data_IF_870106222067
#
_entry.id   IF_870106222067
#
_cell.length_a   1.000
_cell.length_b   1.000
_cell.length_c   1.000
_cell.angle_alpha   90.00
_cell.angle_beta   90.00
_cell.angle_gamma   90.00
#
_symmetry.space_group_name_H-M   'P 1'
#
loop_
_entity.id
_entity.type
_entity.pdbx_description
1 polymer ?
#
# COMPACT_ATOMS: atom_id res chain seq x y z
N UNK A 1 -3.36 0.18 46.69
CA UNK A 1 -3.04 1.21 45.82
C UNK A 1 -2.62 0.71 44.48
N UNK A 2 -3.53 1.18 43.84
CA UNK A 2 -3.25 0.77 42.41
C UNK A 2 -2.11 1.55 41.95
N UNK A 3 -1.22 1.14 41.14
CA UNK A 3 -0.48 2.59 40.53
C UNK A 3 -1.03 2.79 39.53
N UNK A 4 -0.96 4.65 39.02
CA UNK A 4 -1.66 5.32 38.03
C UNK A 4 -0.84 4.28 36.70
N UNK A 5 -1.33 3.87 35.67
CA UNK A 5 -1.33 3.17 34.68
C UNK A 5 -0.59 4.47 33.99
N UNK A 6 0.73 4.06 33.60
CA UNK A 6 1.55 4.74 32.61
C UNK A 6 0.88 4.91 31.18
N UNK A 7 1.10 6.48 30.70
CA UNK A 7 0.43 6.57 29.18
C UNK A 7 1.53 5.76 28.92
N UNK A 8 0.89 5.22 27.50
CA UNK A 8 0.74 4.22 26.56
C UNK A 8 1.92 5.13 25.85
N UNK A 9 3.22 5.14 25.40
CA UNK A 9 4.13 6.18 24.20
C UNK A 9 2.89 6.30 23.01
N UNK A 10 2.93 7.13 22.15
CA UNK A 10 2.18 7.18 20.75
C UNK A 10 3.00 6.61 19.71
N UNK A 11 4.19 7.33 19.48
CA UNK A 11 5.00 6.04 18.68
C UNK A 11 6.08 5.57 19.36
N UNK A 12 5.74 3.89 18.92
CA UNK A 12 6.71 2.87 19.18
C UNK A 12 7.72 3.05 18.47
N UNK A 13 9.27 3.86 19.48
CA UNK A 13 10.84 4.69 18.91
C UNK A 13 11.48 3.22 18.56
N UNK A 14 11.45 1.96 19.41
CA UNK A 14 11.93 1.16 20.20
C UNK A 14 12.10 0.24 18.96
N UNK A 15 10.87 -0.13 18.30
CA UNK A 15 10.51 -0.55 16.85
C UNK A 15 11.10 -0.09 15.80
N UNK A 16 10.76 1.02 15.94
CA UNK A 16 11.33 2.10 14.49
C UNK A 16 13.15 2.32 14.65
N UNK A 17 13.48 2.24 15.07
CA UNK A 17 15.14 1.83 15.57
C UNK A 17 15.56 0.77 15.24
N UNK A 18 14.89 -0.52 15.70
CA UNK A 18 14.99 -2.00 15.22
C UNK A 18 14.90 -1.59 13.75
N UNK A 19 14.08 -1.65 13.17
CA UNK A 19 13.94 -1.48 11.39
C UNK A 19 14.71 -0.45 10.70
N UNK A 20 15.06 0.39 11.30
CA UNK A 20 15.79 1.56 10.92
C UNK A 20 17.88 0.97 10.63
N UNK A 21 17.54 -0.16 11.40
CA UNK A 21 18.98 -0.64 11.32
C UNK A 21 19.03 -1.84 10.20
N UNK A 22 17.97 -2.39 10.09
CA UNK A 22 17.72 -3.14 9.27
C UNK A 22 16.81 -2.91 7.65
N UNK A 23 16.67 -1.24 7.32
CA UNK A 23 16.60 -0.61 6.65
C UNK A 23 17.86 -0.72 6.27
N UNK A 24 19.08 -0.30 6.06
CA UNK A 24 20.40 -0.17 5.29
C UNK A 24 20.61 -1.59 4.56
N UNK A 25 20.51 -2.30 5.18
CA UNK A 25 20.76 -3.34 3.90
C UNK A 25 19.48 -3.68 2.94
N UNK A 26 18.34 -3.15 3.40
CA UNK A 26 17.31 -3.50 2.18
C UNK A 26 17.29 -2.34 0.98
N UNK A 27 17.60 -0.67 2.02
CA UNK A 27 17.93 0.42 0.88
C UNK A 27 19.23 -0.14 -0.09
N UNK A 28 20.20 -0.49 0.72
CA UNK A 28 21.69 -0.70 0.10
C UNK A 28 21.22 -1.93 -1.23
N UNK A 29 20.64 -2.82 -1.01
CA UNK A 29 20.14 -3.70 -2.64
C UNK A 29 18.86 -2.65 -3.30
N UNK A 30 18.30 -1.99 -2.91
CA UNK A 30 17.17 -0.60 -3.47
C UNK A 30 18.47 0.09 -4.38
N UNK A 31 18.83 0.44 -3.85
CA UNK A 31 20.38 1.24 -4.76
C UNK A 31 21.30 0.91 -5.29
N UNK A 32 21.29 -0.87 -5.26
CA UNK A 32 22.41 -1.63 -6.51
C UNK A 32 21.30 -1.53 -7.40
N UNK A 33 20.25 -2.21 -7.06
CA UNK A 33 19.09 -2.89 -8.31
C UNK A 33 18.98 -1.48 -9.23
N UNK A 34 18.27 -0.12 -8.65
CA UNK A 34 18.24 0.79 -9.34
C UNK A 34 19.92 1.14 -9.56
N UNK A 35 21.12 1.47 -9.61
CA UNK A 35 22.00 0.92 -10.16
C UNK A 35 22.15 0.77 -11.42
N UNK A 36 21.74 -0.83 -11.06
CA UNK A 36 21.88 -1.77 -12.77
C UNK A 36 20.69 -1.29 -13.49
N UNK A 37 19.45 -1.13 -12.96
CA UNK A 37 18.22 -0.58 -14.06
C UNK A 37 18.73 1.25 -14.94
N UNK A 38 19.31 1.87 -13.81
CA UNK A 38 19.83 2.87 -14.52
C UNK A 38 20.79 2.47 -15.76
N UNK A 39 21.81 1.58 -15.54
CA UNK A 39 22.87 1.20 -16.47
C UNK A 39 21.78 1.11 -17.59
N UNK A 40 21.26 0.08 -17.47
CA UNK A 40 20.82 -0.47 -18.58
C UNK A 40 19.48 0.67 -19.27
N UNK A 41 19.36 1.26 -18.76
CA UNK A 41 17.81 2.23 -19.27
C UNK A 41 18.91 3.40 -20.04
N UNK A 42 20.12 4.02 -19.68
CA UNK A 42 21.10 4.76 -19.88
C UNK A 42 22.01 4.25 -21.50
N UNK A 43 22.54 2.64 -21.52
CA UNK A 43 22.99 1.85 -22.47
C UNK A 43 21.92 1.92 -23.06
N UNK A 44 20.93 1.78 -23.16
CA UNK A 44 19.81 1.47 -24.26
C UNK A 44 19.42 2.79 -25.47
N UNK A 45 18.87 4.30 -24.31
CA UNK A 45 19.24 5.59 -25.04
C UNK A 45 20.50 5.50 -26.03
N UNK A 46 21.64 5.31 -25.14
CA UNK A 46 23.02 5.63 -26.07
C UNK A 46 23.26 4.73 -27.42
N UNK A 47 22.64 3.57 -27.14
CA UNK A 47 22.37 2.60 -28.23
C UNK A 47 21.48 3.20 -29.42
N UNK A 48 20.33 3.81 -29.13
CA UNK A 48 19.28 3.87 -29.88
C UNK A 48 17.70 3.05 -29.63
N UNK A 49 17.96 2.03 -29.18
CA UNK A 49 17.14 0.97 -28.82
C UNK A 49 16.08 0.77 -27.84
N UNK A 50 16.00 2.52 -26.81
CA UNK A 50 14.60 2.37 -26.22
C UNK A 50 13.41 3.16 -27.00
N UNK A 51 12.42 2.54 -26.45
CA UNK A 51 11.19 3.00 -26.93
C UNK A 51 10.59 4.42 -26.26
N UNK A 52 11.72 4.72 -25.67
CA UNK A 52 11.42 6.29 -24.91
C UNK A 52 11.73 7.25 -26.06
N UNK A 53 12.94 6.53 -27.11
CA UNK A 53 13.06 7.70 -28.35
C UNK A 53 12.18 7.83 -29.09
N UNK A 54 11.01 6.82 -29.25
CA UNK A 54 9.87 7.15 -30.09
C UNK A 54 8.95 8.04 -29.61
N UNK A 55 9.02 8.36 -28.62
CA UNK A 55 7.85 9.30 -27.48
C UNK A 55 8.35 10.32 -27.23
N UNK A 56 9.56 10.72 -26.85
CA UNK A 56 9.93 11.72 -26.01
C UNK A 56 11.70 11.76 -27.31
N UNK A 57 11.92 11.86 -28.59
CA UNK A 57 12.71 11.87 -29.25
C UNK A 57 14.22 13.21 -28.89
N UNK A 58 13.57 14.23 -28.07
CA UNK A 58 14.31 15.19 -27.51
C UNK A 58 15.23 14.39 -26.55
N UNK A 59 14.79 13.32 -25.94
CA UNK A 59 15.27 13.15 -24.82
C UNK A 59 16.91 11.66 -25.41
N UNK A 60 17.35 11.78 -26.52
CA UNK A 60 18.31 10.79 -27.04
C UNK A 60 19.72 11.26 -26.72
N UNK A 61 19.97 12.52 -25.85
CA UNK A 61 21.71 12.43 -25.11
C UNK A 61 21.06 12.01 -23.71
N UNK A 62 21.68 10.43 -23.87
CA UNK A 62 21.94 9.74 -22.80
C UNK A 62 22.56 10.59 -21.75
N UNK A 63 23.91 11.67 -21.95
CA UNK A 63 24.52 12.18 -20.89
C UNK A 63 23.60 13.34 -20.19
N UNK A 64 23.34 14.11 -21.51
CA UNK A 64 22.34 15.39 -21.59
C UNK A 64 21.27 15.30 -20.19
N UNK A 65 20.70 13.74 -20.18
CA UNK A 65 19.06 13.77 -19.61
C UNK A 65 19.45 12.85 -18.62
N UNK A 66 20.94 12.61 -18.22
CA UNK A 66 21.33 11.15 -17.23
C UNK A 66 20.20 11.35 -15.91
N UNK A 67 19.79 12.68 -15.44
CA UNK A 67 18.55 13.01 -14.12
C UNK A 67 17.44 12.23 -14.23
N UNK A 68 17.24 12.61 -15.69
CA UNK A 68 15.49 11.73 -15.99
C UNK A 68 16.00 10.22 -16.31
N UNK A 69 17.06 9.89 -16.37
CA UNK A 69 17.33 8.10 -16.52
C UNK A 69 17.09 7.43 -14.96
N UNK A 70 17.81 8.42 -14.25
CA UNK A 70 17.61 7.85 -13.29
C UNK A 70 16.29 8.06 -12.18
N UNK A 71 16.03 9.47 -12.41
CA UNK A 71 14.33 9.40 -12.26
C UNK A 71 13.49 7.81 -12.78
N UNK A 72 13.54 7.17 -13.54
CA UNK A 72 12.83 6.40 -14.12
C UNK A 72 13.51 4.82 -13.58
N UNK A 73 14.59 5.33 -13.59
CA UNK A 73 15.50 4.00 -12.28
C UNK A 73 14.81 4.07 -11.36
N UNK A 74 14.51 5.12 -10.38
CA UNK A 74 14.23 4.88 -8.95
C UNK A 74 12.22 4.53 -9.68
N UNK A 75 11.87 5.20 -10.42
CA UNK A 75 10.18 4.41 -10.69
C UNK A 75 9.99 3.12 -10.84
N UNK A 76 10.93 2.49 -11.53
CA UNK A 76 11.19 0.92 -11.59
C UNK A 76 11.20 0.38 -10.27
N UNK A 77 12.92 0.59 -9.77
CA UNK A 77 12.90 0.63 -8.18
C UNK A 77 11.89 0.55 -7.37
N UNK A 78 11.03 1.60 -7.33
CA UNK A 78 10.17 1.73 -6.16
C UNK A 78 8.94 1.19 -6.55
N UNK A 79 8.41 0.67 -7.85
CA UNK A 79 7.27 -0.07 -8.42
C UNK A 79 7.91 -1.76 -8.24
N UNK A 80 9.16 -2.09 -8.13
CA UNK A 80 9.38 -3.24 -7.92
C UNK A 80 9.21 -3.49 -6.37
N UNK A 81 10.40 -2.58 -5.40
CA UNK A 81 9.82 -2.81 -3.75
C UNK A 81 8.36 -2.65 -3.21
N UNK A 82 7.31 -1.73 -3.81
CA UNK A 82 5.96 -1.98 -4.42
C UNK A 82 5.71 -3.04 -3.92
N UNK A 83 5.90 -3.91 -4.79
CA UNK A 83 5.28 -5.41 -5.48
C UNK A 83 5.78 -6.49 -4.63
N UNK A 84 7.49 -5.62 -4.09
CA UNK A 84 7.44 -7.27 -3.31
C UNK A 84 6.99 -7.01 -1.60
N UNK A 85 6.84 -5.73 -1.41
CA UNK A 85 6.30 -5.56 -0.17
C UNK A 85 4.91 -5.71 0.38
N UNK A 86 3.89 -6.08 -1.15
CA UNK A 86 2.71 -6.08 -1.36
C UNK A 86 2.88 -7.94 -0.93
N UNK A 87 2.58 -8.72 -1.81
CA UNK A 87 3.33 -9.86 -1.63
C UNK A 87 4.23 -10.34 -0.05
N UNK A 88 4.59 -9.47 0.52
CA UNK A 88 5.30 -10.12 1.91
C UNK A 88 3.74 -9.80 2.58
N UNK A 89 3.35 -8.62 2.67
CA UNK A 89 2.05 -8.25 3.35
C UNK A 89 0.89 -9.26 2.98
N UNK A 90 0.52 -9.67 2.02
CA UNK A 90 -0.09 -10.77 1.68
C UNK A 90 0.20 -11.60 1.98
N UNK A 91 1.00 -12.56 1.92
CA UNK A 91 1.80 -13.73 2.58
C UNK A 91 1.36 -13.56 4.13
N UNK A 92 2.05 -12.50 4.78
CA UNK A 92 1.75 -12.59 6.12
C UNK A 92 0.38 -12.59 6.56
N UNK A 93 -0.27 -12.36 5.69
CA UNK A 93 -1.99 -12.20 5.86
C UNK A 93 -2.88 -13.41 5.87
N UNK A 94 -2.00 -14.31 4.73
CA UNK A 94 -2.36 -15.78 4.69
C UNK A 94 -2.21 -16.82 5.66
N UNK A 95 -3.16 -17.79 5.24
CA UNK A 95 -3.00 -18.77 6.73
C UNK A 95 -1.02 -19.76 6.13
N UNK A 96 -0.40 -19.56 7.11
CA UNK A 96 1.17 -20.17 7.18
C UNK A 96 1.16 -21.79 6.52
N UNK A 97 1.76 -21.68 5.58
CA UNK A 97 1.86 -23.36 5.09
C UNK A 97 2.74 -23.92 6.23
N UNK A 98 2.12 -24.84 6.38
CA UNK A 98 2.93 -25.80 7.43
C UNK A 98 4.73 -25.97 7.07
N UNK A 99 4.69 -25.92 6.09
CA UNK A 99 6.48 -25.92 5.93
C UNK A 99 7.40 -25.06 5.53
N UNK A 100 6.74 -23.53 5.18
CA UNK A 100 7.18 -22.64 5.04
C UNK A 100 8.99 -22.55 6.15
N UNK A 101 10.12 -22.32 5.87
CA UNK A 101 10.78 -22.07 6.87
C UNK A 101 10.67 -20.31 7.28
N UNK A 102 9.90 -19.87 6.90
CA UNK A 102 9.63 -18.18 7.00
C UNK A 102 8.72 -17.85 7.97
N UNK A 103 9.13 -17.48 8.92
CA UNK A 103 8.23 -17.18 10.18
C UNK A 103 7.27 -16.14 10.56
N UNK A 104 6.44 -15.97 10.63
CA UNK A 104 5.26 -14.39 10.59
C UNK A 104 6.08 -13.16 11.11
N UNK A 105 6.85 -13.57 11.91
CA UNK A 105 7.40 -12.30 12.75
C UNK A 105 8.38 -11.88 11.58
N UNK A 106 9.42 -12.80 10.90
CA UNK A 106 10.35 -12.08 10.05
C UNK A 106 9.34 -11.41 8.50
N UNK A 107 8.45 -12.33 7.94
CA UNK A 107 7.49 -11.89 7.29
C UNK A 107 7.41 -10.29 7.74
N UNK A 108 6.65 -10.19 8.78
CA UNK A 108 6.27 -8.75 9.22
C UNK A 108 6.95 -7.42 9.47
N UNK A 109 8.80 -8.00 10.02
CA UNK A 109 10.13 -7.11 9.58
C UNK A 109 10.55 -7.29 8.30
N UNK A 110 10.55 -7.73 7.60
CA UNK A 110 10.20 -7.42 5.55
C UNK A 110 9.47 -6.75 5.16
N UNK A 111 8.14 -6.61 5.50
CA UNK A 111 7.38 -6.11 5.31
C UNK A 111 7.54 -4.52 5.31
N UNK A 112 7.60 -4.24 6.92
CA UNK A 112 7.54 -2.91 7.13
C UNK A 112 9.06 -2.28 6.84
N UNK A 113 10.06 -3.11 6.50
CA UNK A 113 11.23 -2.03 5.78
C UNK A 113 11.19 -2.34 4.51
N UNK A 114 10.85 -3.42 3.79
CA UNK A 114 10.46 -2.78 2.07
C UNK A 114 9.77 -1.79 2.36
N UNK A 115 8.52 -1.36 3.03
CA UNK A 115 7.56 -0.50 2.93
C UNK A 115 8.05 1.00 3.35
N UNK A 116 8.93 1.14 3.86
CA UNK A 116 10.41 1.87 4.14
C UNK A 116 10.59 2.81 3.12
N UNK A 117 11.24 1.31 2.62
CA UNK A 117 12.43 1.85 1.28
C UNK A 117 11.52 1.78 0.04
N UNK A 118 9.71 1.35 -0.17
CA UNK A 118 9.34 1.52 -1.22
C UNK A 118 9.14 3.17 -1.37
N UNK A 119 8.37 3.70 0.07
CA UNK A 119 8.10 5.01 0.06
C UNK A 119 9.33 6.12 -0.16
N UNK A 120 10.92 5.78 0.24
CA UNK A 120 12.26 6.66 0.23
C UNK A 120 12.21 6.56 -1.33
N UNK A 121 11.75 5.26 -2.57
CA UNK A 121 12.42 5.32 -4.01
C UNK A 121 11.33 6.04 -4.93
N UNK A 122 9.63 6.31 -4.04
CA UNK A 122 8.69 7.17 -4.40
C UNK A 122 9.24 8.19 -4.31
N UNK A 123 9.50 8.90 -3.24
CA UNK A 123 10.23 10.08 -3.08
C UNK A 123 11.18 10.40 -3.63
N UNK A 124 12.27 9.34 -3.72
CA UNK A 124 13.79 9.51 -4.94
C UNK A 124 13.26 9.77 -6.02
N UNK A 125 11.92 9.18 -6.72
CA UNK A 125 11.60 9.46 -8.04
C UNK A 125 10.79 10.67 -8.33
N UNK A 126 10.07 11.32 -7.42
CA UNK A 126 9.38 12.39 -7.24
C UNK A 126 10.93 13.29 -7.46
N UNK A 127 11.71 13.12 -6.55
CA UNK A 127 12.62 14.50 -6.64
C UNK A 127 13.76 14.93 -7.56
N UNK A 128 14.24 13.21 -8.19
CA UNK A 128 14.89 13.38 -9.63
C UNK A 128 14.31 13.76 -10.48
N UNK A 129 12.85 13.62 -10.92
CA UNK A 129 12.23 14.41 -11.73
C UNK A 129 12.42 15.88 -11.00
N UNK A 130 12.14 16.15 -10.06
CA UNK A 130 11.87 17.72 -9.61
C UNK A 130 12.86 18.42 -10.36
N UNK A 131 14.23 17.76 -9.97
CA UNK A 131 15.93 18.30 -10.56
C UNK A 131 16.11 18.28 -11.68
N UNK A 132 15.59 16.64 -12.71
CA UNK A 132 15.62 17.51 -13.99
C UNK A 132 15.22 18.81 -14.62
N UNK A 133 13.93 18.98 -13.84
CA UNK A 133 13.10 20.04 -14.29
C UNK A 133 13.41 21.51 -14.04
N UNK A 134 14.28 21.65 -12.85
CA UNK A 134 15.25 22.63 -12.63
C UNK A 134 16.37 22.53 -13.68
N UNK A 135 16.88 21.39 -14.17
CA UNK A 135 18.18 21.28 -14.62
C UNK A 135 17.58 21.64 -16.58
N UNK A 136 16.94 21.31 -16.63
CA UNK A 136 16.38 21.42 -18.23
C UNK A 136 15.78 23.02 -18.16
N UNK A 137 15.33 23.50 -17.67
CA UNK A 137 15.10 25.18 -17.23
C UNK A 137 14.41 25.26 -18.91
N UNK A 138 13.37 24.39 -19.33
CA UNK A 138 12.91 24.89 -20.68
C UNK A 138 12.25 26.03 -21.21
N UNK A 139 11.59 26.73 -20.31
CA UNK A 139 10.97 27.92 -20.57
C UNK A 139 12.04 28.97 -20.24
N UNK A 140 13.04 29.32 -19.91
CA UNK A 140 14.07 29.79 -19.59
C UNK A 140 13.82 30.80 -17.83
N UNK A 141 12.90 30.46 -17.21
CA UNK A 141 12.37 31.09 -15.82
C UNK A 141 13.46 31.50 -15.20
N UNK A 142 13.52 32.57 -14.58
CA UNK A 142 14.01 33.08 -13.19
C UNK A 142 13.93 31.85 -12.51
N UNK A 143 15.68 31.88 -11.11
CA UNK A 143 15.56 30.65 -10.33
C UNK A 143 14.19 30.42 -9.23
N UNK A 144 14.09 31.60 -8.56
CA UNK A 144 12.33 31.42 -7.79
C UNK A 144 11.05 30.46 -8.60
N UNK A 145 11.05 31.47 -10.01
CA UNK A 145 9.60 30.44 -10.61
C UNK A 145 10.33 29.61 -10.97
N UNK A 146 11.45 29.00 -11.66
CA UNK A 146 11.62 27.56 -11.93
C UNK A 146 11.43 26.92 -10.64
N UNK A 147 11.76 26.99 -9.16
CA UNK A 147 11.62 26.14 -8.71
C UNK A 147 10.16 26.10 -8.01
N UNK A 148 9.07 26.92 -8.11
CA UNK A 148 8.04 26.81 -7.92
C UNK A 148 7.25 26.23 -9.17
N UNK A 149 7.77 26.47 -10.03
CA UNK A 149 6.86 25.38 -11.50
C UNK A 149 7.35 23.97 -11.18
N UNK A 150 8.80 23.82 -10.98
CA UNK A 150 9.44 22.35 -11.02
C UNK A 150 8.31 22.10 -9.31
N UNK A 151 8.11 22.18 -8.65
CA UNK A 151 7.28 21.66 -7.38
C UNK A 151 5.92 21.68 -7.25
N UNK A 152 5.14 22.90 -8.10
CA UNK A 152 3.61 22.11 -8.61
C UNK A 152 3.60 21.31 -9.74
N UNK A 153 4.46 20.99 -10.01
CA UNK A 153 4.36 20.03 -11.40
C UNK A 153 4.96 18.69 -11.00
N UNK A 154 6.07 18.55 -9.69
CA UNK A 154 5.97 17.43 -9.45
C UNK A 154 5.55 16.83 -7.89
N UNK A 155 5.15 18.05 -6.82
CA UNK A 155 4.47 17.68 -5.37
C UNK A 155 3.68 18.09 -5.15
N UNK A 156 2.55 19.22 -6.11
CA UNK A 156 1.59 19.41 -6.02
C UNK A 156 0.60 18.19 -6.86
N UNK A 157 -0.54 17.60 -6.29
CA UNK A 157 -1.40 16.84 -7.15
C UNK A 157 -2.14 17.81 -7.71
N UNK A 158 -2.23 17.32 -9.18
CA UNK A 158 -3.35 17.98 -10.19
C UNK A 158 -2.21 19.72 -10.62
N UNK A 159 -1.39 19.64 -10.49
CA UNK A 159 -0.73 20.93 -10.97
C UNK A 159 0.32 20.77 -12.15
N UNK A 160 0.61 19.37 -12.77
CA UNK A 160 0.95 18.85 -14.09
C UNK A 160 -0.20 18.84 -14.97
N UNK A 161 0.44 19.83 -16.01
CA UNK A 161 -0.55 20.49 -16.72
C UNK A 161 -0.52 20.07 -17.99
N UNK A 162 0.37 19.08 -18.73
CA UNK A 162 0.61 18.86 -19.99
C UNK A 162 -0.16 17.26 -20.05
N UNK A 163 -0.64 16.60 -21.21
CA UNK A 163 -0.57 15.28 -22.22
C UNK A 163 -1.19 13.90 -21.05
N UNK A 164 -1.02 13.11 -20.84
CA UNK A 164 -0.79 11.60 -20.23
C UNK A 164 -0.73 12.54 -18.90
N UNK A 165 0.44 12.89 -18.75
CA UNK A 165 0.86 13.50 -17.49
C UNK A 165 -0.02 13.93 -16.03
N UNK A 166 -0.89 14.76 -16.91
CA UNK A 166 -1.83 15.37 -16.08
C UNK A 166 -2.54 14.25 -15.13
N UNK A 167 -3.07 12.93 -15.41
CA UNK A 167 -3.67 12.07 -14.54
C UNK A 167 -2.50 10.93 -14.41
N UNK A 168 -1.52 10.54 -14.88
CA UNK A 168 -0.62 10.09 -14.38
C UNK A 168 -0.03 10.06 -13.04
N UNK A 169 0.57 11.50 -13.34
CA UNK A 169 1.41 12.14 -12.11
C UNK A 169 0.50 12.13 -11.16
N UNK A 170 -0.48 12.46 -11.37
CA UNK A 170 -1.89 12.73 -10.25
C UNK A 170 -2.11 11.50 -9.22
N UNK A 171 -1.91 10.15 -10.23
CA UNK A 171 -2.50 9.18 -9.63
C UNK A 171 -0.99 8.70 -8.93
N UNK A 172 -0.11 8.87 -9.66
CA UNK A 172 1.55 8.80 -8.66
C UNK A 172 1.88 9.55 -6.68
N UNK A 173 1.17 10.65 -7.40
CA UNK A 173 1.03 11.57 -6.40
C UNK A 173 0.37 11.09 -5.27
N UNK A 174 -1.09 10.89 -5.59
CA UNK A 174 -2.11 9.84 -4.95
C UNK A 174 -1.47 8.86 -4.04
N UNK A 175 -0.49 8.34 -4.96
CA UNK A 175 -0.15 6.94 -4.12
C UNK A 175 1.03 7.21 -3.29
N UNK A 176 1.70 8.42 -3.51
CA UNK A 176 3.01 8.60 -3.06
C UNK A 176 2.13 9.57 -1.03
N UNK A 177 1.44 10.35 -1.25
CA UNK A 177 0.40 10.52 -0.46
C UNK A 177 -0.03 9.98 0.25
N UNK A 178 -0.81 8.76 0.13
CA UNK A 178 -1.70 7.45 0.98
C UNK A 178 -0.44 7.00 1.47
N UNK A 179 0.85 6.09 0.63
CA UNK A 179 1.85 5.70 1.28
C UNK A 179 2.00 5.96 2.51
N UNK A 180 2.48 7.35 2.61
CA UNK A 180 2.99 8.15 3.76
C UNK A 180 2.23 8.09 5.28
N UNK A 181 1.18 8.28 4.98
CA UNK A 181 -0.03 7.87 6.34
C UNK A 181 -0.18 6.55 6.64
N UNK A 182 -0.44 5.81 6.03
CA UNK A 182 -0.84 4.37 5.69
C UNK A 182 -0.14 3.22 6.04
N UNK A 183 1.78 3.51 5.62
CA UNK A 183 2.69 2.76 5.95
C UNK A 183 3.17 2.76 6.92
N UNK A 184 3.16 4.78 7.61
CA UNK A 184 3.94 4.88 8.65
C UNK A 184 3.14 4.36 10.13
N UNK A 185 1.62 4.46 9.52
CA UNK A 185 0.64 4.25 10.74
C UNK A 185 1.02 3.18 11.71
N UNK A 186 1.87 2.37 11.53
CA UNK A 186 2.25 0.50 12.29
C UNK A 186 2.67 1.28 13.42
N UNK A 187 3.74 2.42 13.16
CA UNK A 187 4.60 2.98 14.34
C UNK A 187 4.25 3.84 15.12
N UNK A 188 2.51 4.03 15.17
CA UNK A 188 1.94 5.05 16.21
C UNK A 188 0.43 4.18 16.16
N UNK A 189 1.01 2.63 15.49
CA UNK A 189 -0.29 1.91 15.98
C UNK A 189 -1.14 1.54 17.51
N UNK A 190 0.01 1.65 18.97
CA UNK A 190 -0.46 1.72 19.97
C UNK A 190 -1.38 2.83 20.37
N UNK A 191 -1.24 4.04 19.57
CA UNK A 191 -2.15 5.13 20.03
C UNK A 191 -3.29 4.75 19.17
N UNK A 192 -3.59 4.66 17.71
CA UNK A 192 -4.94 4.76 17.33
C UNK A 192 -5.24 3.14 17.08
N UNK A 193 -5.13 2.64 17.98
CA UNK A 193 -5.87 1.25 18.12
C UNK A 193 -5.26 0.19 17.29
N UNK A 194 -5.13 -1.08 17.45
CA UNK A 194 -4.25 -2.65 16.84
C UNK A 194 -5.95 -2.37 15.64
N UNK A 195 -7.15 -2.71 16.14
CA UNK A 195 -8.84 -2.75 15.41
C UNK A 195 -8.41 -1.78 14.49
N UNK A 196 -8.36 -0.13 14.50
CA UNK A 196 -8.72 0.78 13.49
C UNK A 196 -7.18 0.45 12.39
N UNK A 197 -6.17 0.42 12.62
CA UNK A 197 -4.60 0.17 12.36
C UNK A 197 -4.78 -0.97 11.24
N UNK A 198 -5.27 -1.80 11.39
CA UNK A 198 -5.50 -3.12 10.78
C UNK A 198 -6.99 -2.67 9.25
N UNK A 199 -7.49 -2.06 9.82
CA UNK A 199 -8.61 -1.70 9.23
C UNK A 199 -8.46 -0.72 7.95
N UNK A 200 -7.81 0.29 8.63
CA UNK A 200 -7.43 1.69 8.01
C UNK A 200 -5.70 1.16 6.64
N UNK A 201 -5.27 -0.03 7.34
CA UNK A 201 -4.07 -0.31 6.86
C UNK A 201 -4.58 -1.78 5.24
N UNK A 202 -5.47 -2.06 5.55
CA UNK A 202 -5.99 -2.69 4.14
C UNK A 202 -6.32 -1.68 3.01
N UNK A 203 -6.39 -0.19 2.91
CA UNK A 203 -6.28 0.61 1.91
C UNK A 203 -5.04 0.66 1.57
N UNK A 204 -4.19 0.13 1.86
CA UNK A 204 -2.61 0.21 1.51
C UNK A 204 -2.48 -0.83 -0.06
N UNK A 205 -3.33 -1.60 -0.30
CA UNK A 205 -3.77 -2.29 -1.51
C UNK A 205 -4.37 -1.18 -2.72
N UNK A 206 -4.67 0.03 -2.36
CA UNK A 206 -4.64 1.07 -3.45
C UNK A 206 -3.95 1.72 -3.93
N UNK A 207 -2.60 1.85 -2.81
CA UNK A 207 -1.25 2.76 -3.56
C UNK A 207 -0.43 1.56 -4.24
N UNK A 208 -0.61 0.61 -3.72
CA UNK A 208 -0.20 -0.07 -5.19
C UNK A 208 -0.67 -0.25 -6.55
N UNK A 209 -2.21 -0.23 -6.68
CA UNK A 209 -2.94 -0.01 -7.78
C UNK A 209 -2.71 1.12 -8.32
N UNK A 210 -2.49 2.26 -7.68
CA UNK A 210 -2.31 3.63 -8.01
C UNK A 210 -1.00 3.63 -8.49
N UNK A 211 0.15 2.92 -8.03
CA UNK A 211 1.58 2.89 -8.68
C UNK A 211 1.38 1.88 -9.89
N UNK A 212 1.16 1.10 -9.67
CA UNK A 212 1.10 -0.05 -11.05
C UNK A 212 0.06 0.88 -12.26
N UNK A 213 -0.72 1.70 -11.83
CA UNK A 213 -1.81 2.66 -13.21
C UNK A 213 -0.55 3.62 -13.69
N UNK A 214 -0.32 4.19 -12.27
CA UNK A 214 0.88 5.02 -13.21
C UNK A 214 1.71 5.31 -13.97
N UNK A 215 2.77 3.75 -13.50
CA UNK A 215 3.64 3.10 -14.21
C UNK A 215 3.18 2.47 -15.58
N UNK A 216 1.84 1.73 -15.90
CA UNK A 216 1.47 1.55 -17.33
C UNK A 216 0.59 2.81 -17.58
N UNK A 217 0.80 4.15 -17.50
CA UNK A 217 -0.01 5.34 -18.10
C UNK A 217 0.97 6.20 -18.82
N UNK A 218 2.66 5.96 -17.95
CA UNK A 218 3.78 7.10 -17.92
C UNK A 218 4.65 6.29 -18.21
N UNK A 219 4.68 5.14 -17.56
CA UNK A 219 6.63 4.79 -18.12
C UNK A 219 6.13 4.65 -19.53
N UNK A 220 7.44 5.20 -20.06
CA UNK A 220 7.93 5.32 -21.18
C UNK A 220 8.32 4.07 -22.34
N UNK A 221 9.48 3.32 -21.08
CA UNK A 221 9.73 1.99 -21.60
C UNK A 221 8.24 0.83 -21.58
N UNK A 222 6.98 1.06 -21.43
CA UNK A 222 5.86 0.37 -21.51
C UNK A 222 4.94 0.83 -22.29
N UNK A 223 4.97 1.85 -22.93
CA UNK A 223 4.02 3.37 -23.43
C UNK A 223 3.26 2.04 -24.72
N UNK A 224 4.04 1.37 -25.52
CA UNK A 224 3.36 1.32 -26.73
C UNK A 224 3.14 -0.56 -26.37
N UNK A 225 2.20 -1.02 -27.18
CA UNK A 225 2.00 -2.54 -26.53
C UNK A 225 3.02 -3.44 -27.12
N UNK A 226 3.77 -4.42 -26.48
CA UNK A 226 4.79 -5.36 -26.47
C UNK A 226 5.12 -6.24 -25.22
N UNK A 227 5.79 -6.76 -25.33
CA UNK A 227 6.36 -7.91 -24.10
C UNK A 227 6.85 -7.68 -22.78
N UNK A 228 7.18 -6.09 -23.22
CA UNK A 228 7.95 -5.42 -21.20
C UNK A 228 6.57 -5.05 -21.01
N UNK A 229 5.27 -4.75 -21.28
CA UNK A 229 4.07 -4.15 -20.93
C UNK A 229 3.24 -5.79 -20.25
N UNK A 230 3.10 -6.32 -21.50
CA UNK A 230 2.75 -7.52 -20.85
C UNK A 230 3.12 -8.51 -19.74
N UNK A 231 4.77 -8.40 -19.89
CA UNK A 231 5.12 -8.77 -18.50
C UNK A 231 5.11 -8.47 -17.43
N UNK A 232 4.77 -6.32 -17.28
CA UNK A 232 4.10 -6.01 -16.34
C UNK A 232 2.93 -6.25 -15.58
N UNK A 233 2.37 -6.41 -17.07
CA UNK A 233 0.80 -7.55 -16.47
C UNK A 233 0.44 -8.39 -15.80
N UNK A 234 1.80 -9.49 -16.28
CA UNK A 234 2.02 -10.75 -15.77
C UNK A 234 2.07 -11.11 -14.36
N UNK A 235 3.15 -9.43 -13.81
CA UNK A 235 3.41 -9.58 -12.75
C UNK A 235 2.67 -9.22 -11.76
N UNK A 236 1.30 -9.47 -12.01
CA UNK A 236 -0.21 -8.74 -11.19
C UNK A 236 -0.48 -9.89 -11.03
N UNK A 237 -0.20 -11.26 -11.53
CA UNK A 237 -0.94 -12.45 -11.38
C UNK A 237 -0.97 -12.86 -9.79
N UNK A 238 0.48 -13.24 -9.43
CA UNK A 238 0.89 -13.65 -8.49
C UNK A 238 -0.02 -12.51 -6.89
N UNK A 239 0.48 -11.41 -8.00
CA UNK A 239 -0.58 -10.16 -6.48
C UNK A 239 -1.86 -10.35 -6.23
N UNK A 240 -2.73 -10.26 -7.36
CA UNK A 240 -4.07 -11.02 -7.49
C UNK A 240 -4.42 -12.53 -7.10
N UNK A 241 -3.75 -13.17 -7.36
CA UNK A 241 -3.94 -14.60 -6.83
C UNK A 241 -4.10 -14.57 -5.09
N UNK A 242 -3.05 -13.70 -4.64
CA UNK A 242 -2.52 -13.91 -3.01
C UNK A 242 -3.76 -13.02 -2.75
N UNK A 243 -4.19 -11.75 -3.58
CA UNK A 243 -4.96 -11.11 -2.69
C UNK A 243 -6.50 -12.18 -2.77
N UNK A 244 -7.17 -12.73 -3.79
CA UNK A 244 -8.14 -14.08 -3.71
C UNK A 244 -7.97 -14.75 -2.78
N UNK A 245 -6.62 -15.37 -3.01
CA UNK A 245 -6.60 -16.52 -2.09
C UNK A 245 -6.70 -16.20 0.08
N UNK A 246 -6.38 -14.79 0.33
CA UNK A 246 -6.43 -14.18 1.63
C UNK A 246 -8.10 -14.30 1.58
N UNK A 247 -8.70 -13.39 0.83
CA UNK A 247 -10.34 -12.88 0.93
C UNK A 247 -11.01 -14.52 0.86
N UNK A 248 -10.53 -15.59 0.51
CA UNK A 248 -10.94 -17.01 0.11
C UNK A 248 -10.91 -17.67 1.58
N UNK A 249 -9.48 -17.55 2.03
CA UNK A 249 -9.09 -17.90 3.13
C UNK A 249 -8.73 -17.35 4.54
N UNK A 250 -9.52 -16.74 4.96
CA UNK A 250 -9.03 -15.46 6.30
C UNK A 250 -8.70 -16.09 7.34
N UNK A 251 -7.66 -15.30 8.29
CA UNK A 251 -7.25 -15.85 9.35
C UNK A 251 -8.11 -16.04 10.63
N UNK A 252 -8.98 -14.93 10.12
CA UNK A 252 -9.71 -14.55 11.97
C UNK A 252 -11.53 -15.51 11.37
N UNK A 253 -11.81 -15.29 12.52
CA UNK A 253 -13.06 -16.46 12.94
C UNK A 253 -13.97 -15.29 11.92
N UNK A 254 -14.06 -14.13 12.69
CA UNK A 254 -14.76 -12.90 12.05
C UNK A 254 -14.68 -12.59 10.68
N UNK A 255 -14.17 -12.70 10.35
CA UNK A 255 -13.61 -12.61 8.65
C UNK A 255 -14.63 -13.89 7.68
N UNK A 256 -14.60 -14.81 8.27
CA UNK A 256 -15.40 -15.92 7.41
C UNK A 256 -16.68 -15.55 7.26
N UNK A 257 -16.75 -15.88 6.22
CA UNK A 257 -18.19 -16.24 5.54
C UNK A 257 -18.94 -17.23 5.96
N UNK A 258 -19.88 -17.73 6.88
CA UNK A 258 -20.76 -18.73 7.24
C UNK A 258 -21.95 -19.13 6.52
N UNK A 259 -22.26 -19.67 6.08
CA UNK A 259 -23.72 -20.06 5.56
C UNK A 259 -25.05 -19.35 6.24
N UNK A 260 -24.93 -19.98 7.59
CA UNK A 260 -25.82 -19.39 8.43
C UNK A 260 -26.17 -17.86 8.52
N UNK A 261 -25.01 -16.66 8.02
CA UNK A 261 -24.98 -15.60 8.61
C UNK A 261 -25.53 -14.41 6.89
N UNK A 262 -25.45 -15.50 5.70
CA UNK A 262 -25.78 -14.87 4.73
C UNK A 262 -27.52 -14.61 4.32
N UNK A 263 -28.61 -14.78 5.64
CA UNK A 263 -29.48 -14.53 5.42
C UNK A 263 -29.70 -13.10 6.37
N UNK A 264 -28.64 -12.58 6.73
CA UNK A 264 -28.60 -11.70 8.03
C UNK A 264 -28.37 -10.33 7.70
N UNK A 265 -28.24 -9.39 6.52
CA UNK A 265 -28.09 -8.28 6.20
C UNK A 265 -26.85 -8.15 5.39
N UNK A 266 -26.64 -6.64 4.74
CA UNK A 266 -25.63 -6.29 3.69
C UNK A 266 -24.37 -6.78 3.29
N UNK A 267 -23.84 -7.03 5.22
CA UNK A 267 -22.37 -7.30 5.21
C UNK A 267 -21.88 -8.38 4.61
N UNK A 268 -22.11 -9.91 4.84
CA UNK A 268 -22.42 -11.19 4.12
C UNK A 268 -22.06 -10.93 2.37
N UNK A 269 -22.67 -10.09 1.82
CA UNK A 269 -23.50 -9.74 0.69
C UNK A 269 -22.47 -8.79 -0.02
N UNK A 270 -21.60 -7.98 0.79
CA UNK A 270 -20.64 -7.10 0.89
C UNK A 270 -18.94 -7.97 0.52
N UNK A 271 -19.05 -9.16 1.67
CA UNK A 271 -17.92 -9.67 1.36
C UNK A 271 -17.73 -10.96 0.01
N UNK A 272 -19.45 -11.23 -0.48
CA UNK A 272 -19.02 -12.14 -1.32
C UNK A 272 -18.61 -11.02 -2.66
N UNK A 273 -19.50 -10.03 -2.86
CA UNK A 273 -19.17 -8.84 -4.08
C UNK A 273 -17.57 -8.82 -3.98
N UNK A 274 -16.95 -8.50 -2.86
CA UNK A 274 -15.81 -8.10 -2.75
C UNK A 274 -14.88 -9.51 -3.22
N UNK A 275 -14.95 -11.00 -3.36
CA UNK A 275 -14.81 -11.95 -3.35
C UNK A 275 -14.38 -11.90 -4.86
N UNK A 276 -16.07 -11.56 -5.55
CA UNK A 276 -16.34 -11.81 -6.76
C UNK A 276 -16.00 -11.24 -7.93
N UNK A 277 -15.25 -9.65 -7.58
CA UNK A 277 -14.63 -8.71 -7.82
C UNK A 277 -12.82 -8.95 -7.69
N UNK A 278 -12.53 -9.20 -6.59
CA UNK A 278 -11.23 -9.99 -6.53
C UNK A 278 -11.02 -11.22 -8.22
N UNK A 279 -11.98 -12.45 -8.02
CA UNK A 279 -11.79 -13.24 -9.12
C UNK A 279 -11.86 -13.03 -10.33
N UNK A 280 -12.96 -11.72 -10.84
CA UNK A 280 -12.84 -11.65 -11.95
C UNK A 280 -11.83 -10.50 -12.84
N UNK A 281 -10.98 -9.55 -11.14
CA UNK A 281 -9.84 -8.98 -11.56
C UNK A 281 -8.60 -10.19 -11.90
N UNK A 282 -8.15 -10.94 -11.40
CA UNK A 282 -7.33 -12.19 -11.61
C UNK A 282 -7.96 -13.02 -13.42
N UNK A 283 -8.87 -12.97 -13.50
CA UNK A 283 -9.68 -13.67 -15.02
C UNK A 283 -9.03 -12.06 -16.18
N UNK A 284 -9.35 -10.89 -15.30
CA UNK A 284 -9.07 -9.92 -16.30
C UNK A 284 -7.42 -9.78 -16.68
N UNK A 285 -6.72 -10.11 -15.74
CA UNK A 285 -5.26 -10.02 -15.47
C UNK A 285 -4.56 -11.31 -16.60
N UNK A 286 -5.36 -12.18 -16.18
CA UNK A 286 -4.77 -13.62 -17.22
C UNK A 286 -5.38 -13.58 -18.65
N UNK A 287 -6.31 -12.69 -18.79
CA UNK A 287 -6.65 -12.73 -20.21
C UNK A 287 -5.69 -11.38 -20.99
N UNK A 288 -5.98 -10.36 -20.36
CA UNK A 288 -4.64 -9.71 -20.79
C UNK A 288 -3.53 -10.33 -21.00
N UNK A 289 -2.80 -10.67 -20.07
CA UNK A 289 -1.36 -11.25 -20.32
C UNK A 289 -1.58 -12.32 -21.23
N UNK A 290 -2.36 -13.58 -21.52
CA UNK A 290 -2.35 -14.19 -22.35
C UNK A 290 -2.56 -13.74 -23.46
N UNK A 291 -3.35 -12.69 -23.81
CA UNK A 291 -3.86 -11.73 -25.30
C UNK A 291 -2.96 -10.81 -25.86
N UNK A 292 -2.19 -10.56 -24.59
CA UNK A 292 -1.15 -9.42 -24.98
C UNK A 292 -2.09 -8.05 -25.66
N UNK A 293 -3.31 -8.00 -25.07
CA UNK A 293 -4.22 -7.08 -25.31
C UNK A 293 -3.78 -6.40 -23.93
N UNK A 294 -2.62 -5.72 -23.99
CA UNK A 294 -2.39 -5.09 -22.87
C UNK A 294 -2.88 -3.64 -22.65
N UNK A 295 -3.33 -2.62 -23.81
CA UNK A 295 -3.86 -1.09 -23.88
C UNK A 295 -2.58 -0.07 -23.77
N UNK A 296 -1.66 -0.66 -24.66
CA UNK A 296 -0.20 0.03 -25.20
C UNK A 296 -1.08 0.85 -25.83
N UNK A 297 -0.27 1.59 -26.54
CA UNK A 297 -0.39 2.37 -27.91
C UNK A 297 0.50 1.44 -28.75
N UNK A 298 -0.08 1.27 -30.23
CA UNK A 298 0.36 1.27 -31.27
C UNK A 298 0.95 2.47 -31.86
N UNK A 299 2.58 1.80 -32.10
CA UNK A 299 3.59 3.03 -33.11
C UNK A 299 2.72 3.23 -34.52
N UNK A 300 2.65 5.12 -34.30
CA UNK A 300 2.34 5.64 -35.25
C UNK A 300 0.88 6.20 -35.44
N UNK A 301 0.42 5.32 -34.84
CA UNK A 301 -1.30 6.11 -34.09
C UNK A 301 -1.39 6.80 -33.69
N UNK A 302 -2.44 8.13 -34.16
CA UNK A 302 -2.95 8.94 -33.04
C UNK A 302 -3.86 8.53 -31.33
N UNK A 303 -2.84 8.98 -30.58
CA UNK A 303 -3.59 8.51 -29.34
C UNK A 303 -4.82 8.86 -29.19
N UNK A 304 -5.76 8.40 -29.04
CA UNK A 304 -7.19 8.61 -28.94
C UNK A 304 -7.44 9.56 -27.56
N UNK A 305 -8.36 10.53 -27.65
CA UNK A 305 -8.95 10.80 -25.93
C UNK A 305 -8.43 10.46 -25.08
N UNK A 306 -8.40 11.42 -23.87
CA UNK A 306 -8.15 10.64 -22.50
C UNK A 306 -9.29 10.19 -21.82
N UNK A 307 -9.70 9.17 -21.89
CA UNK A 307 -10.88 8.44 -21.21
C UNK A 307 -11.76 8.35 -19.78
N UNK A 308 -9.79 8.26 -19.20
CA UNK A 308 -10.18 9.20 -17.59
C UNK A 308 -9.41 10.40 -17.72
N UNK A 309 -10.34 11.69 -16.65
CA UNK A 309 -9.91 12.84 -16.76
C UNK A 309 -9.43 13.34 -15.16
N UNK A 310 -8.90 14.20 -14.76
CA UNK A 310 -8.65 14.59 -13.70
C UNK A 310 -9.67 14.89 -12.43
N UNK A 311 -10.99 15.35 -12.85
CA UNK A 311 -12.19 15.45 -11.95
C UNK A 311 -12.33 13.96 -11.46
N UNK A 312 -12.41 13.35 -12.40
CA UNK A 312 -12.82 11.66 -12.34
C UNK A 312 -11.80 10.79 -11.25
N UNK A 313 -10.50 11.34 -11.30
CA UNK A 313 -9.31 10.89 -10.10
C UNK A 313 -9.75 11.62 -9.34
N UNK A 314 -9.66 12.72 -9.13
CA UNK A 314 -10.00 13.58 -7.73
C UNK A 314 -11.80 13.12 -7.26
N UNK A 315 -13.02 12.89 -8.10
CA UNK A 315 -14.13 12.26 -7.64
C UNK A 315 -13.99 10.85 -6.99
N UNK A 316 -13.18 10.08 -7.55
CA UNK A 316 -13.10 8.77 -7.12
C UNK A 316 -12.05 9.12 -5.74
N UNK A 317 -10.85 9.53 -5.58
CA UNK A 317 -10.37 9.78 -4.57
C UNK A 317 -11.54 10.77 -2.99
N UNK A 318 -11.79 11.34 -3.60
CA UNK A 318 -12.96 11.97 -2.35
C UNK A 318 -14.14 10.38 -2.22
N UNK A 319 -14.72 9.40 -2.55
CA UNK A 319 -15.17 8.15 -2.59
C UNK A 319 -14.39 7.80 -1.77
N UNK A 320 -13.16 7.23 -1.75
CA UNK A 320 -12.15 6.71 -0.72
C UNK A 320 -11.83 7.29 0.45
N UNK A 321 -11.42 8.44 0.15
CA UNK A 321 -11.55 8.93 1.88
C UNK A 321 -12.64 8.79 2.78
N UNK A 322 -13.83 9.13 2.17
CA UNK A 322 -15.33 9.15 2.83
C UNK A 322 -15.20 7.70 3.13
N UNK A 323 -15.31 6.45 2.19
CA UNK A 323 -15.30 5.71 2.72
C UNK A 323 -14.30 4.92 3.94
N UNK A 324 -12.94 5.33 3.71
CA UNK A 324 -11.80 5.41 4.35
C UNK A 324 -12.54 5.92 5.96
N UNK A 325 -12.48 7.43 6.65
CA UNK A 325 -13.34 8.17 7.03
C UNK A 325 -14.09 7.31 8.13
N UNK A 326 -15.75 7.18 7.37
CA UNK A 326 -16.66 6.12 7.45
C UNK A 326 -16.84 4.83 8.25
N UNK A 327 -15.45 3.62 7.85
CA UNK A 327 -14.78 3.22 8.40
C UNK A 327 -14.49 2.93 9.67
N UNK A 328 -13.41 4.45 9.91
CA UNK A 328 -12.78 4.48 10.93
C UNK A 328 -13.79 4.92 12.04
N UNK A 329 -14.87 5.71 11.85
CA UNK A 329 -15.45 6.16 12.97
C UNK A 329 -16.54 4.67 13.32
N UNK A 330 -16.81 4.35 11.94
CA UNK A 330 -17.70 2.54 12.63
C UNK A 330 -16.85 1.97 13.64
N UNK A 331 -15.56 1.70 13.63
CA UNK A 331 -14.45 0.80 14.48
C UNK A 331 -14.21 1.48 15.79
N UNK A 332 -14.47 3.12 15.66
CA UNK A 332 -14.47 3.37 17.35
C UNK A 332 -15.97 3.40 18.03
N UNK A 333 -16.61 3.74 17.14
CA UNK A 333 -18.18 3.92 17.63
C UNK A 333 -18.30 2.49 18.44
N UNK A 334 -17.81 0.99 17.68
CA UNK A 334 -17.93 -0.33 17.99
C UNK A 334 -17.37 -0.91 19.58
N UNK A 335 -16.10 0.02 19.49
CA UNK A 335 -15.34 0.09 20.76
C UNK A 335 -15.94 0.47 21.88
N UNK A 336 -16.25 1.63 21.70
CA UNK A 336 -17.37 2.55 23.14
C UNK A 336 -18.41 1.57 23.59
N UNK A 337 -19.16 0.91 23.20
CA UNK A 337 -20.30 0.55 22.94
C UNK A 337 -20.01 -1.11 24.08
N UNK A 338 -19.17 -1.61 23.43
CA UNK A 338 -18.36 -3.00 24.35
C UNK A 338 -17.76 -2.52 25.86
N UNK A 339 -17.23 -1.39 26.02
CA UNK A 339 -16.90 -0.77 27.22
C UNK A 339 -17.86 -0.47 27.76
N UNK A 340 -18.95 0.01 27.65
CA UNK A 340 -20.36 0.42 28.43
C UNK A 340 -21.24 -0.66 28.88
N UNK A 341 -21.22 -1.97 27.89
CA UNK A 341 -21.84 -3.06 28.21
C UNK A 341 -21.36 -3.58 29.58
N UNK A 342 -19.50 -3.72 29.51
CA UNK A 342 -18.81 -4.42 30.52
C UNK A 342 -19.21 -3.54 31.99
N UNK A 343 -18.85 -2.18 31.43
CA UNK A 343 -18.76 -1.38 32.95
C UNK A 343 -20.44 -1.51 33.30
N UNK A 344 -21.61 -2.27 33.20
CA UNK A 344 -22.82 -2.53 33.66
C UNK A 344 -22.70 -3.59 34.13
N UNK A 345 -21.70 -4.22 35.26
CA UNK A 345 -22.34 -5.44 36.19
C UNK A 345 -23.22 -5.02 37.34
N UNK A 346 -23.75 -5.87 37.47
CA UNK A 346 -25.32 -5.84 38.29
C UNK A 346 -25.01 -5.47 39.90
N UNK A 347 -24.84 -4.75 40.07
CA UNK A 347 -25.02 -4.33 42.08
C UNK A 347 -26.16 -4.69 42.22
N UNK A 348 -27.15 -5.76 42.10
CA UNK A 348 -28.29 -5.95 42.86
C UNK A 348 -28.57 -7.53 43.10
N UNK A 349 -27.58 -8.41 42.99
CA UNK A 349 -28.11 -9.70 43.93
C UNK A 349 -27.60 -9.64 45.52
N UNK A 350 -28.27 -9.01 45.87
CA UNK A 350 -28.45 -8.87 47.59
C UNK A 350 -29.03 -10.47 47.67
N UNK A 351 -27.64 -11.20 48.40
CA UNK A 351 -28.31 -12.95 49.05
C UNK A 351 -28.37 -11.73 50.16
N UNK A 352 -29.77 -11.88 50.94
CA UNK A 352 -30.52 -11.78 51.90
C UNK A 352 -30.41 -13.43 52.65
N UNK A 353 -30.36 -13.25 53.98
CA UNK A 353 -30.77 -14.56 54.29
C UNK A 353 -30.24 -15.95 55.21
N UNK A 354 -30.20 -16.69 56.03
CA UNK A 354 -29.80 -15.82 57.32
C UNK A 354 -29.01 -16.95 58.39
N UNK A 355 -28.45 -16.58 59.35
CA UNK A 355 -28.29 -17.01 60.49
C UNK A 355 -28.09 -18.46 60.86
N UNK A 356 -26.82 -19.13 60.86
CA UNK A 356 -27.27 -20.37 61.81
C UNK A 356 -26.19 -20.52 62.96
N UNK A 357 -26.12 -20.38 64.08
CA UNK A 357 -25.66 -20.26 65.76
C UNK A 357 -25.37 -21.73 66.15
N UNK A 358 -24.16 -22.03 66.51
CA UNK A 358 -23.91 -23.19 67.21
C UNK A 358 -24.31 -24.77 67.20
N UNK A 359 -23.16 -25.43 67.19
CA UNK A 359 -22.58 -26.30 68.05
C UNK A 359 -21.04 -26.65 67.73
N UNK A 360 -20.18 -26.78 68.18
CA UNK A 360 -19.70 -27.47 69.13
C UNK A 360 -19.40 -28.82 69.23
N UNK A 361 -18.13 -29.73 68.87
CA UNK A 361 -17.78 -30.73 69.50
C UNK A 361 -16.16 -31.35 69.23
N UNK A 362 -15.54 -31.50 70.21
CA UNK A 362 -14.23 -31.89 70.78
C UNK A 362 -14.15 -33.15 69.84
N UNK A 363 -12.95 -33.13 69.58
CA UNK A 363 -11.89 -34.50 70.07
C UNK A 363 -12.33 -35.86 69.60
N UNK A 364 -10.41 -36.39 69.09
CA UNK A 364 -10.18 -37.72 69.38
C UNK A 364 -8.98 -37.28 67.68
N UNK A 365 -7.94 -37.52 67.82
CA UNK A 365 -6.87 -38.28 68.56
C UNK A 365 -7.09 -39.74 68.04
N UNK A 366 -5.81 -40.28 67.19
CA UNK A 366 -4.87 -41.51 67.25
C UNK A 366 -5.03 -42.04 65.90
N UNK A 367 -3.71 -43.19 65.67
CA UNK A 367 -3.12 -43.29 64.42
C UNK A 367 -2.89 -44.50 63.91
N UNK A 368 -2.53 -44.54 62.36
CA UNK A 368 -1.68 -45.18 62.02
C UNK A 368 -0.93 -44.64 60.30
#
# INVERSE_FOLDING_TARGET
MSSPARPRPRLDRRTLRADLRTLLLDSTAALVVTAVIFVVLYRRIDDGTSATLEVMPYLADARMYWLYWACQAFGWSAMLWAWITVMLGLLRSTRPVSWSPVSHARLELWHRVTSITTIGLMFAHALAFFLELLRQNEDGLSSGRLVWSAFVDVFVPGGYATGTGQVAILLGLIALYLAIPLGLSFYIRAWTGSRLWRVLHRFVILVYVLSAWHTLLYGTNVWFDGWFRTLVWGLQLPVALLFLARLLTPLRREERLTRTELGGGAGPLLRLGGRLLAAAGVVVVLLVTVTGRDGGRTPGQESGDMLITQPMVWGGLVVVLTVMGAVALAVRSSGERVSRTEGIEPGSRQKESPLDPTSDRSDSEHPL
#
